data_IF_725919957313
#
_entry.id   IF_725919957313
#
_cell.length_a   1.000
_cell.length_b   1.000
_cell.length_c   1.000
_cell.angle_alpha   90.00
_cell.angle_beta   90.00
_cell.angle_gamma   90.00
#
_symmetry.space_group_name_H-M   'P 1'
#
loop_
_entity.id
_entity.type
_entity.pdbx_description
1 polymer ?
#
# COMPACT_ATOMS: atom_id res chain seq x y z
N UNK A 1 -11.25 7.31 8.65
CA UNK A 1 -9.97 5.97 8.61
C UNK A 1 -9.54 6.19 6.83
N UNK A 2 -8.66 5.69 6.18
CA UNK A 2 -8.38 5.40 4.97
C UNK A 2 -8.12 4.22 4.75
N UNK A 3 -8.26 4.35 3.31
CA UNK A 3 -8.56 2.59 2.35
C UNK A 3 -7.26 2.78 1.28
N UNK A 4 -6.42 1.73 1.92
CA UNK A 4 -5.33 1.39 0.96
C UNK A 4 -5.26 0.30 0.09
N UNK A 5 -5.34 0.50 -1.39
CA UNK A 5 -5.76 -0.68 -1.91
C UNK A 5 -4.32 -1.44 -2.57
N UNK A 6 -3.87 -2.68 -2.23
CA UNK A 6 -2.54 -2.87 -2.87
C UNK A 6 -2.59 -4.25 -3.64
N UNK A 7 -1.31 -4.20 -4.49
CA UNK A 7 -0.77 -5.30 -4.97
C UNK A 7 -2.12 -5.45 -6.45
N UNK A 8 -2.45 -4.01 -6.90
CA UNK A 8 -3.00 -4.11 -8.11
C UNK A 8 -2.41 -4.20 -9.32
N UNK A 9 -2.99 -5.39 -10.26
CA UNK A 9 -1.79 -6.57 -11.28
C UNK A 9 -2.91 -5.46 -12.69
N UNK A 10 -4.14 -5.85 -12.78
CA UNK A 10 -4.83 -5.47 -13.97
C UNK A 10 -5.57 -4.12 -14.09
N UNK A 11 -6.42 -3.41 -15.05
CA UNK A 11 -7.14 -2.76 -14.68
C UNK A 11 -8.95 -3.24 -13.78
N UNK A 12 -9.21 -4.29 -13.86
CA UNK A 12 -10.00 -4.98 -13.55
C UNK A 12 -10.35 -4.93 -11.76
N UNK A 13 -8.79 -5.22 -11.23
CA UNK A 13 -8.38 -4.84 -9.64
C UNK A 13 -8.30 -3.40 -9.53
N UNK A 14 -7.73 -2.95 -10.55
CA UNK A 14 -8.25 -1.41 -10.05
C UNK A 14 -9.46 -0.38 -10.15
N UNK A 15 -10.49 -0.91 -10.96
CA UNK A 15 -11.95 -0.33 -10.91
C UNK A 15 -12.37 -1.07 -9.58
N UNK A 16 -11.99 -2.54 -9.62
CA UNK A 16 -12.96 -2.94 -8.10
C UNK A 16 -12.84 -2.70 -7.15
N UNK A 17 -11.72 -1.84 -7.19
CA UNK A 17 -10.89 -0.87 -5.60
C UNK A 17 -11.62 0.05 -6.16
N UNK A 18 -11.43 0.97 -6.64
CA UNK A 18 -11.88 2.35 -6.78
C UNK A 18 -13.71 2.53 -6.67
N UNK A 19 -14.40 1.67 -6.95
CA UNK A 19 -15.62 1.48 -6.66
C UNK A 19 -15.94 2.27 -5.20
N UNK A 20 -14.97 1.36 -4.42
CA UNK A 20 -14.96 1.84 -2.94
C UNK A 20 -14.13 2.93 -2.70
N UNK A 21 -13.92 3.81 -3.68
CA UNK A 21 -13.21 4.80 -3.42
C UNK A 21 -11.77 4.82 -2.14
N UNK A 22 -10.80 4.13 -2.23
CA UNK A 22 -9.49 4.12 -1.42
C UNK A 22 -9.03 5.54 -1.81
N UNK A 23 -8.04 5.51 -0.97
CA UNK A 23 -7.26 6.79 -0.66
C UNK A 23 -5.98 6.47 -1.58
N UNK A 24 -5.54 5.10 -1.79
CA UNK A 24 -4.39 4.42 -2.28
C UNK A 24 -4.57 3.68 -3.11
N UNK A 25 -4.21 3.74 -4.21
CA UNK A 25 -3.63 2.43 -5.15
C UNK A 25 -2.17 2.20 -5.39
N UNK A 26 -1.87 1.03 -4.57
CA UNK A 26 -0.34 0.18 -4.96
C UNK A 26 -0.09 -0.58 -5.67
N UNK A 27 0.33 -0.01 -6.81
CA UNK A 27 1.29 -0.67 -7.86
C UNK A 27 2.84 -1.39 -7.35
N UNK A 28 2.66 -2.99 -7.47
CA UNK A 28 3.73 -3.41 -6.95
C UNK A 28 5.02 -3.20 -8.29
N UNK A 29 5.65 -2.91 -8.27
CA UNK A 29 7.25 -2.54 -9.65
C UNK A 29 7.28 -4.19 -10.50
N UNK A 30 7.17 -5.30 -9.74
CA UNK A 30 7.15 -6.50 -9.85
C UNK A 30 5.58 -7.14 -10.24
N UNK A 31 5.41 -6.73 -11.59
CA UNK A 31 4.25 -7.50 -12.38
C UNK A 31 4.48 -9.24 -12.46
N UNK A 32 3.52 -10.17 -11.78
CA UNK A 32 3.64 -11.14 -11.60
C UNK A 32 3.03 -11.28 -13.18
N UNK A 33 3.84 -12.49 -14.32
CA UNK A 33 3.42 -13.20 -15.17
C UNK A 33 2.98 -12.37 -17.04
N UNK A 34 2.82 -11.07 -17.07
CA UNK A 34 2.92 -10.09 -18.33
C UNK A 34 3.78 -9.54 -18.39
N UNK A 35 4.68 -9.84 -19.84
CA UNK A 35 6.20 -8.48 -20.29
C UNK A 35 5.50 -7.26 -20.39
N UNK A 36 4.31 -6.88 -20.14
CA UNK A 36 4.39 -5.42 -20.30
C UNK A 36 4.76 -4.58 -19.12
N UNK A 37 5.50 -3.88 -19.57
CA UNK A 37 6.59 -3.71 -18.48
C UNK A 37 5.53 -2.22 -17.62
N UNK A 38 5.79 -2.09 -16.37
CA UNK A 38 4.69 -1.73 -14.95
C UNK A 38 4.75 0.06 -15.73
N UNK A 39 5.64 0.68 -16.17
CA UNK A 39 5.74 2.09 -16.91
C UNK A 39 4.66 2.21 -17.69
N UNK A 40 4.24 1.17 -18.52
CA UNK A 40 3.79 0.86 -19.86
C UNK A 40 1.89 0.51 -19.14
N UNK A 41 2.10 -0.33 -18.78
CA UNK A 41 0.94 -0.62 -18.08
C UNK A 41 -0.06 0.78 -16.67
N UNK A 42 1.00 1.66 -16.51
CA UNK A 42 0.55 2.75 -15.51
C UNK A 42 -0.02 3.81 -16.58
N UNK A 43 0.80 4.16 -17.72
CA UNK A 43 0.03 4.57 -18.77
C UNK A 43 -0.99 4.33 -19.41
N UNK A 44 -1.15 2.75 -19.51
CA UNK A 44 -2.83 2.77 -19.71
C UNK A 44 -3.90 2.66 -19.13
N UNK A 45 -3.92 2.30 -17.47
CA UNK A 45 -4.70 2.17 -16.65
C UNK A 45 -4.88 3.37 -16.24
N UNK A 46 -3.62 4.11 -15.09
CA UNK A 46 -4.45 5.64 -14.95
C UNK A 46 -5.14 6.08 -15.18
N UNK A 47 -5.61 6.69 -16.22
CA UNK A 47 -6.54 7.70 -17.09
C UNK A 47 -7.82 7.30 -17.20
N UNK A 48 -8.22 5.64 -16.60
CA UNK A 48 -9.02 4.98 -16.47
C UNK A 48 -9.83 5.39 -15.44
N UNK A 49 -8.90 5.44 -14.31
CA UNK A 49 -9.36 5.44 -12.36
C UNK A 49 -9.33 7.17 -11.96
N UNK A 50 -10.18 7.54 -11.78
CA UNK A 50 -10.10 9.00 -11.01
C UNK A 50 -10.60 9.08 -9.34
N UNK A 51 -9.78 9.46 -8.39
CA UNK A 51 -10.13 9.45 -6.93
C UNK A 51 -9.06 9.36 -6.20
N UNK A 52 -8.22 7.74 -6.11
CA UNK A 52 -7.11 7.42 -5.47
C UNK A 52 -5.87 8.13 -5.87
N UNK A 53 -5.46 8.30 -5.08
CA UNK A 53 -3.65 8.79 -5.50
C UNK A 53 -2.56 7.25 -5.73
N UNK A 54 -2.20 7.40 -6.66
CA UNK A 54 -1.40 6.10 -7.55
C UNK A 54 0.14 6.02 -6.37
N UNK A 55 0.50 5.02 -5.98
CA UNK A 55 1.57 4.89 -5.81
C UNK A 55 2.51 3.38 -6.42
N UNK A 56 3.70 3.00 -5.88
CA UNK A 56 4.47 2.17 -6.65
C UNK A 56 5.27 1.48 -5.15
N UNK A 57 5.17 0.22 -5.38
CA UNK A 57 5.82 -0.71 -4.27
C UNK A 57 6.81 -1.02 -5.23
N UNK A 58 8.42 0.13 -4.68
CA UNK A 58 9.50 -0.36 -5.34
C UNK A 58 10.40 -1.57 -4.66
N UNK A 59 11.28 -2.09 -5.49
CA UNK A 59 12.19 -3.30 -5.03
C UNK A 59 13.63 -1.98 -4.67
N UNK A 60 14.58 -2.45 -3.59
CA UNK A 60 15.60 -1.92 -2.92
C UNK A 60 16.66 -1.50 -3.87
N UNK A 61 16.68 -1.93 -4.82
CA UNK A 61 17.56 -1.94 -6.30
C UNK A 61 17.27 -0.80 -7.22
N UNK A 62 15.74 -0.50 -7.29
CA UNK A 62 15.15 0.46 -8.36
C UNK A 62 16.31 1.27 -9.12
N UNK A 63 16.66 1.45 -9.92
CA UNK A 63 16.92 2.66 -10.64
C UNK A 63 16.60 4.10 -10.35
N UNK A 64 17.58 5.29 -10.77
CA UNK A 64 17.16 6.84 -10.62
C UNK A 64 16.43 6.74 -11.59
N UNK A 65 16.55 6.18 -12.87
CA UNK A 65 15.72 6.72 -14.19
C UNK A 65 14.30 6.21 -14.08
N UNK A 66 14.05 5.09 -13.65
CA UNK A 66 12.95 4.26 -13.03
C UNK A 66 12.86 5.08 -12.65
N UNK A 67 13.34 6.04 -11.03
CA UNK A 67 12.37 6.50 -10.31
C UNK A 67 11.87 7.96 -10.79
N UNK A 68 12.61 8.61 -11.85
CA UNK A 68 12.64 9.76 -12.30
C UNK A 68 11.14 9.22 -13.58
N UNK A 69 11.53 8.31 -13.73
CA UNK A 69 9.81 7.74 -15.34
C UNK A 69 8.49 7.39 -13.88
N UNK A 70 8.51 7.15 -12.67
CA UNK A 70 7.54 6.93 -11.81
C UNK A 70 7.23 8.78 -11.48
N UNK A 71 7.95 9.12 -11.25
CA UNK A 71 7.84 10.96 -10.76
C UNK A 71 7.62 11.53 -12.19
N UNK A 72 8.06 11.72 -13.35
CA UNK A 72 7.26 11.97 -14.80
C UNK A 72 5.78 11.56 -14.85
N UNK A 73 4.87 10.49 -14.13
CA UNK A 73 3.48 10.09 -14.32
C UNK A 73 3.10 10.55 -13.37
N UNK A 74 3.31 11.51 -12.48
CA UNK A 74 3.13 12.21 -11.38
C UNK A 74 2.79 11.41 -9.87
N UNK A 75 3.28 10.41 -10.10
CA UNK A 75 3.21 9.09 -8.42
C UNK A 75 4.38 10.09 -7.73
N UNK A 76 3.31 10.68 -6.80
CA UNK A 76 5.11 10.99 -5.85
C UNK A 76 4.47 10.26 -4.15
N UNK A 77 4.36 8.46 -3.91
CA UNK A 77 4.49 8.24 -2.95
C UNK A 77 4.87 6.68 -3.46
N UNK A 78 5.95 6.27 -2.92
CA UNK A 78 6.73 4.94 -2.63
C UNK A 78 6.33 4.23 -1.66
N UNK A 79 6.22 2.47 -1.73
CA UNK A 79 5.95 2.10 -0.65
C UNK A 79 7.11 1.08 -0.64
N UNK A 80 7.74 0.84 0.57
CA UNK A 80 9.34 0.12 0.03
C UNK A 80 9.47 -1.16 1.29
N UNK A 81 9.96 -1.90 1.05
CA UNK A 81 10.16 -3.41 2.36
C UNK A 81 11.36 -3.25 2.73
N UNK A 82 12.12 -2.88 3.05
CA UNK A 82 13.22 -2.58 3.34
C UNK A 82 14.24 -1.36 3.88
N UNK A 83 15.52 -1.29 4.56
CA UNK A 83 16.19 -0.08 4.67
C UNK A 83 16.33 0.45 3.17
N UNK A 84 15.72 0.92 2.21
CA UNK A 84 16.17 1.67 1.08
C UNK A 84 16.55 3.18 1.83
N UNK A 85 18.04 3.61 1.38
CA UNK A 85 17.83 5.23 1.96
C UNK A 85 17.04 6.23 1.60
N UNK A 86 16.36 6.78 2.64
CA UNK A 86 15.53 7.23 2.00
C UNK A 86 15.72 8.84 1.74
N UNK A 87 16.75 9.18 2.70
CA UNK A 87 17.49 10.59 1.94
C UNK A 87 17.27 11.08 0.96
N UNK A 88 17.60 10.43 -0.26
CA UNK A 88 17.90 10.69 -1.54
C UNK A 88 16.31 11.04 -1.93
N UNK A 89 15.76 9.91 -1.82
CA UNK A 89 14.30 9.69 -2.09
C UNK A 89 13.21 10.96 -2.15
N UNK A 90 12.79 11.36 -0.67
CA UNK A 90 12.44 11.94 0.25
C UNK A 90 12.13 13.39 -0.19
N UNK A 91 13.36 13.96 -1.39
CA UNK A 91 13.09 15.09 -1.75
C UNK A 91 11.97 14.76 -2.96
N UNK A 92 11.72 14.14 -3.71
CA UNK A 92 10.80 13.75 -4.41
C UNK A 92 9.59 12.92 -4.34
N UNK A 93 9.76 12.30 -3.58
CA UNK A 93 8.69 11.19 -2.68
C UNK A 93 8.16 11.73 -1.22
N UNK A 94 7.04 11.24 -1.48
CA UNK A 94 6.52 10.53 0.24
C UNK A 94 6.82 8.54 0.74
N UNK A 95 7.37 8.35 1.22
CA UNK A 95 7.91 6.91 1.50
C UNK A 95 7.32 6.68 2.68
N UNK A 96 6.47 5.58 2.18
CA UNK A 96 5.93 4.42 3.15
C UNK A 96 6.84 3.20 3.47
N UNK A 97 7.17 2.72 4.37
CA UNK A 97 7.65 1.56 5.02
C UNK A 97 6.90 0.16 5.17
N UNK A 98 6.61 -0.64 4.07
CA UNK A 98 5.99 -1.86 4.92
C UNK A 98 6.99 -2.46 5.17
N UNK A 99 6.02 -3.31 6.69
CA UNK A 99 6.84 -4.14 7.57
C UNK A 99 6.54 -5.02 8.42
N UNK A 100 6.95 -6.19 8.35
CA UNK A 100 6.40 -7.40 9.50
C UNK A 100 6.94 -6.98 10.91
N UNK A 101 7.97 -6.19 11.05
CA UNK A 101 8.17 -5.58 12.26
C UNK A 101 7.44 -4.52 13.10
N UNK A 102 6.84 -4.22 13.91
CA UNK A 102 7.17 -3.02 14.79
C UNK A 102 8.05 -1.54 14.31
N UNK A 103 7.84 -0.67 13.80
CA UNK A 103 9.11 0.83 13.73
C UNK A 103 9.43 0.69 14.75
N UNK A 104 10.30 -0.18 15.43
CA UNK A 104 11.00 0.26 16.55
C UNK A 104 11.84 1.29 17.44
N UNK A 105 12.48 1.83 16.42
CA UNK A 105 12.84 3.09 16.31
C UNK A 105 12.66 4.48 15.89
N UNK A 106 13.17 5.44 16.93
CA UNK A 106 12.98 6.97 16.39
C UNK A 106 13.64 6.96 15.31
N UNK A 107 14.78 6.39 14.90
CA UNK A 107 15.56 6.88 13.52
C UNK A 107 14.78 6.65 12.19
N UNK A 108 14.05 5.55 12.35
CA UNK A 108 12.64 4.85 11.72
C UNK A 108 11.75 5.87 11.37
N UNK A 109 11.85 6.55 12.49
CA UNK A 109 10.35 7.23 12.15
C UNK A 109 10.43 8.76 11.67
N UNK A 110 11.45 8.98 11.51
CA UNK A 110 12.72 10.34 11.03
C UNK A 110 12.70 9.86 9.49
N UNK A 111 12.86 8.75 8.63
CA UNK A 111 13.52 8.58 7.93
C UNK A 111 11.88 7.96 6.90
N UNK A 112 11.07 7.69 7.65
CA UNK A 112 9.62 7.58 6.39
C UNK A 112 8.81 8.44 7.32
N UNK A 113 7.61 8.87 6.05
CA UNK A 113 6.29 9.45 5.92
C UNK A 113 5.25 8.84 6.89
N UNK A 114 5.41 7.35 6.42
CA UNK A 114 4.57 6.30 6.97
C UNK A 114 4.68 5.21 7.19
N UNK A 115 4.06 3.87 7.52
CA UNK A 115 4.46 2.55 7.65
C UNK A 115 3.20 2.03 7.68
N UNK A 116 3.01 0.71 6.61
CA UNK A 116 1.87 -0.09 6.54
C UNK A 116 2.95 -1.79 7.30
N UNK A 117 1.76 -1.72 8.38
CA UNK A 117 2.25 -3.24 9.34
C UNK A 117 1.40 -4.11 8.55
N UNK A 118 2.28 -5.02 8.70
CA UNK A 118 1.57 -6.35 7.98
C UNK A 118 1.58 -7.69 9.09
N UNK A 119 2.07 -7.70 9.95
CA UNK A 119 1.84 -8.14 10.88
C UNK A 119 1.14 -8.01 11.93
N UNK A 120 -0.05 -8.27 12.09
CA UNK A 120 -0.95 -7.71 13.60
C UNK A 120 -0.30 -7.91 15.15
N UNK A 121 0.06 -8.98 15.01
CA UNK A 121 0.99 -9.10 16.31
C UNK A 121 2.49 -8.17 16.53
N UNK A 122 2.64 -7.53 15.45
CA UNK A 122 3.20 -6.07 16.12
C UNK A 122 2.61 -5.18 16.42
N UNK A 123 1.33 -4.51 16.47
CA UNK A 123 0.27 -3.78 16.92
C UNK A 123 0.28 -3.60 18.38
N UNK A 124 0.49 -4.90 19.58
CA UNK A 124 0.12 -4.60 20.56
C UNK A 124 2.08 -3.91 21.03
N UNK A 125 2.70 -3.99 19.98
CA UNK A 125 4.06 -3.34 20.22
C UNK A 125 4.07 -1.49 19.75
N UNK A 126 3.14 -1.21 19.53
CA UNK A 126 2.80 0.09 19.06
C UNK A 126 2.82 1.37 20.26
N UNK A 127 3.76 1.87 20.87
CA UNK A 127 3.57 2.92 21.82
C UNK A 127 3.12 4.07 20.83
N UNK A 128 2.22 4.20 21.07
CA UNK A 128 1.61 5.76 20.60
C UNK A 128 2.66 7.17 20.45
N UNK A 129 3.36 7.06 21.33
CA UNK A 129 4.15 8.22 21.48
C UNK A 129 5.47 8.21 20.66
N UNK A 130 6.27 6.75 19.89
CA UNK A 130 7.04 6.75 19.31
C UNK A 130 6.94 7.14 17.38
N UNK A 131 6.15 7.10 17.10
CA UNK A 131 5.60 6.69 15.67
C UNK A 131 5.00 8.44 15.37
N UNK A 132 6.06 8.30 13.89
CA UNK A 132 5.76 10.08 13.58
C UNK A 132 5.30 9.50 12.18
N UNK A 133 3.92 9.98 11.61
CA UNK A 133 3.81 9.19 9.87
C UNK A 133 2.26 8.88 10.14
N UNK A 134 1.85 8.50 9.38
CA UNK A 134 0.37 7.59 9.13
C UNK A 134 0.99 6.34 9.25
N UNK A 135 0.12 5.35 10.06
CA UNK A 135 0.28 3.95 10.06
C UNK A 135 -1.14 3.05 9.77
N UNK A 136 -0.96 2.56 8.91
CA UNK A 136 -1.68 1.52 8.13
C UNK A 136 -1.63 -0.12 8.79
N UNK A 137 -2.90 -0.61 8.62
CA UNK A 137 -2.34 -1.96 8.76
C UNK A 137 -3.26 -2.98 7.89
N UNK A 138 -2.61 -3.95 7.17
CA UNK A 138 -2.55 -4.88 6.63
C UNK A 138 -3.86 -6.33 7.15
N UNK A 139 -5.19 -6.23 6.52
CA UNK A 139 -6.09 -7.21 6.93
C UNK A 139 -5.37 -8.28 5.80
N UNK A 140 -6.21 -9.44 5.87
CA UNK A 140 -5.72 -10.50 5.49
C UNK A 140 -6.94 -10.84 5.32
N UNK A 141 -8.18 -10.63 6.22
CA UNK A 141 -9.27 -11.25 6.70
C UNK A 141 -10.09 -10.21 7.27
N UNK A 142 -11.76 -10.82 7.36
CA UNK A 142 -12.81 -9.89 8.45
C UNK A 142 -12.06 -10.55 10.03
N UNK A 143 -11.83 -11.76 10.29
CA UNK A 143 -11.22 -11.72 11.45
C UNK A 143 -10.38 -10.96 12.03
N UNK A 144 -9.14 -10.67 11.02
CA UNK A 144 -8.48 -9.97 11.65
C UNK A 144 -9.13 -8.03 12.25
N UNK A 145 -9.95 -7.89 12.00
CA UNK A 145 -10.51 -6.80 12.55
C UNK A 145 -10.73 -6.83 14.45
N UNK A 146 -11.21 -8.47 14.72
CA UNK A 146 -11.23 -8.45 15.77
C UNK A 146 -9.49 -8.23 16.75
N UNK A 147 -8.41 -8.45 16.22
CA UNK A 147 -7.30 -8.04 16.51
C UNK A 147 -6.74 -6.83 16.22
N UNK A 148 -7.39 -5.93 15.27
CA UNK A 148 -6.95 -4.88 15.26
C UNK A 148 -8.18 -3.29 16.27
N UNK A 149 -9.36 -3.89 16.30
CA UNK A 149 -10.24 -3.04 16.56
C UNK A 149 -9.52 -2.56 18.07
N UNK A 150 -8.76 -2.70 19.32
CA UNK A 150 -8.19 -2.48 20.09
C UNK A 150 -6.90 -0.98 19.73
N UNK A 151 -6.84 -1.28 18.62
CA UNK A 151 -5.54 -0.39 18.22
C UNK A 151 -6.38 0.90 17.08
N UNK A 152 -7.62 0.69 16.96
CA UNK A 152 -7.99 1.48 15.78
C UNK A 152 -7.99 3.33 16.25
N UNK A 153 -7.68 3.71 17.36
CA UNK A 153 -6.96 5.09 17.32
C UNK A 153 -5.51 5.36 17.55
N UNK A 154 -4.93 4.30 16.63
CA UNK A 154 -3.08 4.48 16.90
C UNK A 154 -2.88 4.38 15.61
N UNK A 155 -4.11 3.70 14.23
CA UNK A 155 -3.75 3.46 12.71
C UNK A 155 -4.70 4.96 12.13
N UNK A 156 -4.07 4.94 11.17
CA UNK A 156 -4.76 5.80 10.35
C UNK A 156 -5.80 5.47 9.55
N UNK A 157 -5.44 4.22 9.19
CA UNK A 157 -6.29 3.05 7.51
C UNK A 157 -5.98 2.07 7.85
N UNK A 158 -6.86 1.57 6.94
CA UNK A 158 -6.45 -0.33 6.42
C UNK A 158 -5.72 -0.52 4.95
N UNK A 159 -4.87 -1.16 5.25
CA UNK A 159 -4.87 -2.33 3.76
C UNK A 159 -5.14 -3.10 3.41
N UNK A 160 -5.59 -3.18 1.74
CA UNK A 160 -5.77 -4.31 1.51
C UNK A 160 -5.55 -4.70 0.33
N UNK A 161 -4.82 -5.93 0.53
CA UNK A 161 -4.73 -6.60 -0.67
C UNK A 161 -5.72 -7.24 -1.93
N UNK A 162 -5.66 -7.04 -3.56
CA UNK A 162 -6.09 -7.72 -4.42
C UNK A 162 -5.28 -9.19 -4.10
N UNK A 163 -6.63 -10.37 -4.05
CA UNK A 163 -6.87 -11.40 -3.70
C UNK A 163 -6.23 -12.37 -4.95
N UNK A 164 -5.72 -13.69 -5.18
CA UNK A 164 -5.38 -14.33 -6.31
C UNK A 164 -5.93 -14.36 -7.50
N UNK A 165 -5.58 -14.48 -8.60
CA UNK A 165 -6.38 -14.85 -9.66
C UNK A 165 -6.66 -16.43 -9.47
N UNK A 166 -7.99 -16.62 -9.14
CA UNK A 166 -8.42 -17.92 -9.43
C UNK A 166 -8.42 -18.75 -11.01
N UNK A 167 -8.80 -17.47 -11.75
CA UNK A 167 -8.95 -17.65 -13.11
C UNK A 167 -8.59 -16.03 -13.82
N UNK A 168 -8.27 -16.07 -15.16
CA UNK A 168 -7.99 -14.88 -16.09
C UNK A 168 -9.16 -13.98 -15.66
N UNK A 169 -9.26 -13.10 -14.86
CA UNK A 169 -10.20 -11.78 -14.79
C UNK A 169 -11.01 -12.59 -13.38
N UNK A 170 -10.56 -13.38 -12.70
CA UNK A 170 -11.60 -14.13 -11.59
C UNK A 170 -10.83 -14.24 -10.68
N UNK A 171 -10.96 -13.32 -9.32
CA UNK A 171 -10.67 -13.18 -8.02
C UNK A 171 -11.17 -13.20 -6.88
N UNK A 172 -10.69 -13.98 -6.04
CA UNK A 172 -11.70 -14.15 -4.62
C UNK A 172 -11.80 -12.67 -4.13
N UNK A 173 -12.68 -11.80 -4.30
CA UNK A 173 -12.86 -10.78 -3.44
C UNK A 173 -14.01 -10.97 -2.56
N UNK A 174 -14.52 -12.02 -2.08
CA UNK A 174 -15.59 -12.19 -1.01
C UNK A 174 -15.04 -12.10 -0.16
N UNK A 175 -13.37 -12.14 0.62
CA UNK A 175 -13.08 -12.02 1.34
C UNK A 175 -12.53 -10.46 2.03
N UNK A 176 -12.69 -9.60 0.66
CA UNK A 176 -12.63 -7.95 0.38
C UNK A 176 -13.85 -7.13 1.13
N UNK A 177 -15.08 -7.85 0.08
CA UNK A 177 -16.13 -7.44 0.92
C UNK A 177 -16.90 -7.59 2.19
N UNK A 178 -16.36 -8.57 2.35
CA UNK A 178 -16.58 -8.54 4.21
C UNK A 178 -15.93 -8.08 5.36
N UNK A 179 -14.74 -7.91 4.81
CA UNK A 179 -13.76 -6.59 5.33
C UNK A 179 -14.24 -5.28 5.24
N UNK A 180 -14.78 -5.14 4.15
CA UNK A 180 -15.50 -3.67 3.73
C UNK A 180 -16.77 -3.48 4.47
N UNK A 181 -17.85 -4.71 3.91
CA UNK A 181 -18.91 -4.28 5.01
C UNK A 181 -18.83 -4.07 6.65
N UNK A 182 -17.67 -4.74 7.22
CA UNK A 182 -17.86 -4.92 8.22
C UNK A 182 -17.05 -3.61 8.85
N UNK A 183 -16.08 -2.62 7.87
CA UNK A 183 -15.41 -1.44 8.16
C UNK A 183 -17.02 -0.24 7.95
N UNK A 184 -17.80 -0.66 7.47
CA UNK A 184 -18.74 0.40 7.31
C UNK A 184 -18.27 1.94 7.32
N UNK A 185 -17.87 2.95 6.18
CA UNK A 185 -17.98 3.94 6.30
C UNK A 185 -18.91 4.46 5.59
#
# INVERSE_FOLDING_TARGET
>A
MKLIATNIKNLTDARFFAAYMPDMLVVPWTQAKDPVDILTWLDQVMPWIEGPVWAVEVPSDISGDDLLKIKDRGIKILIVKTEIRPVELRKDFQIFLRTAAHPTTKHDSDLFDGFIISDLDALSRVEEKNLRGEVFVELGSADDLSKVKPFLKQIDGFVLQGGDEEKVGIRSFDTLSDILEELRF
#
